data_IF_575812045391
#
_entry.id   IF_575812045391
#
_cell.length_a   1.000
_cell.length_b   1.000
_cell.length_c   1.000
_cell.angle_alpha   90.00
_cell.angle_beta   90.00
_cell.angle_gamma   90.00
#
_symmetry.space_group_name_H-M   'P 1'
#
loop_
_entity.id
_entity.type
_entity.pdbx_description
1 polymer ?
#
# COMPACT_ATOMS: atom_id res chain seq x y z
N UNK A 1 -17.84 -4.78 -4.92
CA UNK A 1 -18.52 -3.79 -4.03
C UNK A 1 -18.12 -2.75 -4.59
N UNK A 2 -19.28 -1.54 -4.96
CA UNK A 2 -19.07 -0.67 -5.53
C UNK A 2 -20.39 0.30 -4.74
N UNK A 3 -19.52 1.28 -3.85
CA UNK A 3 -20.29 1.89 -2.69
C UNK A 3 -21.07 3.15 -3.61
N UNK A 4 -21.75 3.84 -3.30
CA UNK A 4 -22.61 4.55 -3.51
C UNK A 4 -22.93 5.94 -2.27
N UNK A 5 -22.81 5.54 -1.58
CA UNK A 5 -22.63 6.82 -0.28
C UNK A 5 -21.70 6.72 1.02
N UNK A 6 -21.58 7.57 1.29
CA UNK A 6 -20.48 7.11 2.70
C UNK A 6 -20.11 6.03 3.83
N UNK A 7 -21.35 5.78 3.86
CA UNK A 7 -21.71 4.38 4.63
C UNK A 7 -20.77 3.54 4.15
N UNK A 8 -21.25 2.72 3.05
CA UNK A 8 -20.37 1.95 2.02
C UNK A 8 -19.32 2.17 1.80
N UNK A 9 -18.60 3.43 1.49
CA UNK A 9 -17.16 3.53 1.92
C UNK A 9 -16.45 3.42 2.96
N UNK A 10 -16.70 3.65 4.06
CA UNK A 10 -16.39 2.79 5.36
C UNK A 10 -16.22 1.66 5.26
N UNK A 11 -17.53 1.18 4.94
CA UNK A 11 -17.17 -0.50 4.86
C UNK A 11 -16.00 -1.25 3.83
N UNK A 12 -16.05 -0.39 2.86
CA UNK A 12 -14.97 -0.73 1.71
C UNK A 12 -13.64 -0.51 2.47
N UNK A 13 -13.90 0.42 3.54
CA UNK A 13 -12.06 0.96 3.67
C UNK A 13 -11.91 -0.42 4.72
N UNK A 14 -13.02 -0.30 5.79
CA UNK A 14 -12.05 -1.56 6.30
C UNK A 14 -12.13 -2.96 6.01
N UNK A 15 -12.70 -3.35 4.82
CA UNK A 15 -12.41 -4.44 4.12
C UNK A 15 -10.73 -4.38 2.99
N UNK A 16 -10.71 -3.38 2.62
CA UNK A 16 -9.37 -2.96 2.50
C UNK A 16 -7.97 -2.86 3.21
N UNK A 17 -8.18 -2.47 4.55
CA UNK A 17 -7.26 -2.34 5.78
C UNK A 17 -7.08 -4.09 5.86
N UNK A 18 -8.11 -4.67 6.33
CA UNK A 18 -7.92 -5.99 6.31
C UNK A 18 -7.38 -7.49 5.63
N UNK A 19 -7.67 -7.24 4.56
CA UNK A 19 -7.15 -7.60 3.37
C UNK A 19 -4.97 -7.10 3.09
N UNK A 20 -5.10 -5.72 3.35
CA UNK A 20 -4.41 -5.63 3.56
C UNK A 20 -2.96 -5.76 4.52
N UNK A 21 -3.68 -6.05 5.78
CA UNK A 21 -2.94 -6.45 6.91
C UNK A 21 -2.66 -7.95 6.66
N UNK A 22 -3.61 -8.95 6.12
CA UNK A 22 -2.62 -10.50 5.72
C UNK A 22 -2.20 -10.33 4.51
N UNK A 23 -2.30 -9.55 3.52
CA UNK A 23 -0.86 -9.64 2.60
C UNK A 23 0.41 -9.22 3.16
N UNK A 24 0.56 -7.86 4.06
CA UNK A 24 1.94 -7.71 5.31
C UNK A 24 2.18 -8.66 5.85
N UNK A 25 1.46 -9.57 6.78
CA UNK A 25 1.29 -10.32 7.22
C UNK A 25 2.32 -11.76 6.46
N UNK A 26 1.67 -11.71 5.26
CA UNK A 26 1.99 -12.97 4.43
C UNK A 26 3.38 -12.76 4.22
N UNK A 27 3.54 -11.43 3.73
CA UNK A 27 5.01 -11.08 3.02
C UNK A 27 6.45 -11.30 4.33
N UNK A 28 5.46 -10.80 5.37
CA UNK A 28 6.32 -10.91 6.75
C UNK A 28 7.29 -12.49 6.92
N UNK A 29 6.77 -13.63 6.46
CA UNK A 29 6.43 -15.31 6.64
C UNK A 29 7.77 -15.06 5.77
N UNK A 30 7.69 -14.83 3.88
CA UNK A 30 8.68 -14.96 3.03
C UNK A 30 10.16 -14.74 3.52
N UNK A 31 10.82 -15.53 2.86
CA UNK A 31 12.30 -14.87 3.04
C UNK A 31 12.51 -13.72 2.07
N UNK A 32 13.23 -13.06 3.22
CA UNK A 32 13.21 -11.49 2.47
C UNK A 32 13.79 -11.08 1.32
N UNK A 33 14.37 -11.60 0.69
CA UNK A 33 15.24 -12.45 -0.52
C UNK A 33 14.09 -11.86 -1.52
N UNK A 34 12.79 -12.83 -1.48
CA UNK A 34 11.49 -12.93 -2.31
C UNK A 34 10.88 -11.30 -2.11
N UNK A 35 10.89 -11.08 -1.45
CA UNK A 35 10.17 -9.24 -1.30
C UNK A 35 10.75 -8.08 -2.44
N UNK A 36 11.83 -8.70 -2.98
CA UNK A 36 12.31 -7.71 -3.57
C UNK A 36 12.49 -8.51 -5.47
N UNK A 37 11.83 -9.70 -5.20
CA UNK A 37 11.79 -10.71 -6.68
C UNK A 37 10.58 -9.62 -7.29
N UNK A 38 10.48 -9.30 -9.06
CA UNK A 38 9.62 -9.15 -9.64
C UNK A 38 9.35 -10.65 -10.51
N UNK A 39 7.72 -10.25 -10.48
CA UNK A 39 6.75 -11.54 -11.39
C UNK A 39 6.16 -11.16 -12.04
N UNK A 40 6.61 -11.58 -13.61
CA UNK A 40 5.57 -11.26 -14.70
C UNK A 40 5.98 -9.70 -15.55
N UNK A 41 7.57 -9.51 -15.20
CA UNK A 41 7.79 -7.99 -15.56
C UNK A 41 7.08 -7.05 -14.44
N UNK A 42 6.23 -7.58 -13.61
CA UNK A 42 5.60 -6.61 -12.16
C UNK A 42 6.30 -5.68 -11.85
N UNK A 43 6.24 -4.82 -10.81
CA UNK A 43 6.72 -4.50 -9.80
C UNK A 43 7.15 -5.66 -8.48
N UNK A 44 7.99 -5.66 -7.61
CA UNK A 44 8.13 -6.36 -7.03
C UNK A 44 7.36 -5.69 -5.35
N UNK A 45 7.31 -6.56 -4.19
CA UNK A 45 6.53 -6.26 -2.88
C UNK A 45 6.71 -5.21 -2.37
N UNK A 46 8.17 -4.55 -2.60
CA UNK A 46 8.63 -3.75 -1.48
C UNK A 46 8.65 -2.45 -2.70
N UNK A 47 8.90 -2.35 -4.27
CA UNK A 47 8.46 -0.96 -4.94
C UNK A 47 6.75 -0.95 -4.88
N UNK A 48 5.95 -1.87 -4.66
CA UNK A 48 4.94 -1.63 -4.53
C UNK A 48 4.27 -0.85 -3.39
N UNK A 49 4.65 -1.25 -2.01
CA UNK A 49 4.98 -0.85 -0.97
C UNK A 49 5.19 0.69 -1.00
N UNK A 50 6.62 1.13 -1.55
CA UNK A 50 7.37 1.85 -1.58
C UNK A 50 6.23 3.43 -1.85
N UNK A 51 5.89 2.97 -3.52
CA UNK A 51 4.65 3.87 -4.70
C UNK A 51 3.71 4.04 -3.54
N UNK A 52 3.04 2.56 -2.78
CA UNK A 52 1.64 3.15 -2.12
C UNK A 52 1.87 4.00 -1.19
N UNK A 53 2.59 4.05 -0.26
CA UNK A 53 3.56 4.84 0.78
C UNK A 53 3.85 6.40 0.62
N UNK A 54 4.47 6.41 -0.96
CA UNK A 54 4.36 7.51 -1.45
C UNK A 54 3.24 8.00 -2.36
N UNK A 55 2.05 7.59 -2.54
CA UNK A 55 0.55 7.74 -2.83
C UNK A 55 -0.09 8.02 -2.24
N UNK A 56 0.26 7.65 -0.62
CA UNK A 56 -1.22 7.74 0.44
C UNK A 56 -0.82 8.69 1.54
N UNK A 57 0.69 8.82 1.28
CA UNK A 57 1.23 10.18 2.54
C UNK A 57 0.65 11.51 1.93
N UNK A 58 0.72 12.13 3.11
CA UNK A 58 0.01 13.73 3.16
C UNK A 58 1.14 14.19 1.94
N UNK A 59 0.70 15.07 1.46
CA UNK A 59 1.39 16.00 0.27
C UNK A 59 1.89 17.10 1.13
N UNK A 60 2.76 17.10 1.40
CA UNK A 60 3.86 18.31 2.41
C UNK A 60 4.04 17.49 3.73
N UNK A 61 5.77 16.94 3.70
CA UNK A 61 7.12 17.41 4.01
C UNK A 61 8.08 17.99 2.68
N UNK A 62 6.88 18.53 1.34
CA UNK A 62 8.23 19.02 0.72
C UNK A 62 8.66 20.02 1.30
N UNK A 63 10.31 20.23 1.33
CA UNK A 63 10.96 20.76 1.94
C UNK A 63 10.78 22.00 1.17
N UNK A 64 10.44 22.79 2.09
CA UNK A 64 10.13 24.60 2.00
C UNK A 64 11.95 25.12 1.60
N UNK A 65 12.29 25.54 0.22
CA UNK A 65 13.56 26.05 0.45
C UNK A 65 13.62 27.19 1.27
N UNK A 66 14.52 26.83 2.33
CA UNK A 66 15.31 27.51 2.81
C UNK A 66 15.03 28.91 2.39
N UNK A 67 14.97 30.24 2.99
CA UNK A 67 15.44 31.50 3.52
C UNK A 67 16.04 32.39 1.91
#
# INVERSE_FOLDING_TARGET
MRPTDPAGFREAWDIVERLWGDTVARAERLDPALLHESVNGEWSFIETLRHLAFATGPAGTAQLPGE
#
